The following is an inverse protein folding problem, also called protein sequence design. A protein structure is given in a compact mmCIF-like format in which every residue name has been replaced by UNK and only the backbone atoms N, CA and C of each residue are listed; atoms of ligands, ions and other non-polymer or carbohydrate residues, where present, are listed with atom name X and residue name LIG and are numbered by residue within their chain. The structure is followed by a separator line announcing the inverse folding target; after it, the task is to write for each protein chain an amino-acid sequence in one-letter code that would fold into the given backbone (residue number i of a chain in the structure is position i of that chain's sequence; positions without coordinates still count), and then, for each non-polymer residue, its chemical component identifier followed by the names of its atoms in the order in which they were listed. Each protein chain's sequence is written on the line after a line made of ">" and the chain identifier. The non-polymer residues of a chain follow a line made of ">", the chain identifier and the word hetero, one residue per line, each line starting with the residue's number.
data_IF_697539376803
#
_entry.id   IF_697539376803
#
_cell.length_a   1.000
_cell.length_b   1.000
_cell.length_c   1.000
_cell.angle_alpha   90.00
_cell.angle_beta   90.00
_cell.angle_gamma   90.00
#
_symmetry.space_group_name_H-M   'P 1'
#
loop_
_entity.id
_entity.type
_entity.pdbx_description
1 polymer ?
#
# COMPACT_ATOMS: atom_id res chain seq x y z
N UNK A 1 20.05 -11.55 -7.66
CA UNK A 1 18.93 -10.55 -8.73
C UNK A 1 17.76 -11.55 -9.92
N UNK A 2 18.19 -12.86 -9.16
CA UNK A 2 17.50 -13.69 -9.72
C UNK A 2 15.58 -13.71 -9.38
N UNK A 3 15.84 -13.34 -8.26
CA UNK A 3 14.29 -13.58 -7.79
C UNK A 3 13.02 -12.02 -8.31
N UNK A 4 13.70 -11.27 -8.82
CA UNK A 4 12.73 -9.83 -9.40
C UNK A 4 11.86 -10.52 -10.59
N UNK A 5 12.20 -11.19 -11.59
CA UNK A 5 11.54 -11.89 -12.40
C UNK A 5 10.42 -12.57 -12.53
N UNK A 6 10.04 -12.85 -10.67
CA UNK A 6 8.88 -14.39 -10.92
C UNK A 6 7.71 -13.09 -10.70
N UNK A 7 6.98 -12.26 -10.35
CA UNK A 7 6.04 -11.53 -9.73
C UNK A 7 5.04 -11.32 -10.34
N UNK A 8 5.34 -11.64 -11.76
CA UNK A 8 3.76 -10.61 -12.58
C UNK A 8 3.88 -12.29 -13.53
N UNK A 9 4.56 -13.19 -13.73
CA UNK A 9 3.83 -14.16 -14.38
C UNK A 9 2.36 -14.55 -15.14
N UNK A 10 1.87 -14.59 -13.33
CA UNK A 10 0.31 -14.87 -13.18
C UNK A 10 -0.72 -13.98 -13.68
N UNK A 11 -0.35 -12.82 -13.82
CA UNK A 11 -1.38 -11.35 -13.96
C UNK A 11 -2.04 -11.47 -15.24
N UNK A 12 -0.96 -11.56 -16.31
CA UNK A 12 -0.89 -11.56 -17.12
C UNK A 12 -2.08 -12.28 -18.34
N UNK A 13 -1.84 -13.16 -17.89
CA UNK A 13 -2.42 -13.86 -18.50
C UNK A 13 -3.91 -14.30 -18.16
N UNK A 14 -4.69 -14.25 -16.65
CA UNK A 14 -5.65 -14.08 -15.84
C UNK A 14 -6.29 -12.38 -16.47
N UNK A 15 -5.76 -11.26 -16.41
CA UNK A 15 -6.24 -10.21 -17.19
C UNK A 15 -6.73 -10.27 -18.55
N UNK A 16 -6.31 -10.81 -19.40
CA UNK A 16 -6.27 -11.37 -20.94
C UNK A 16 -7.68 -12.21 -20.78
N UNK A 17 -7.80 -13.20 -19.74
CA UNK A 17 -8.67 -14.08 -20.09
C UNK A 17 -10.13 -13.18 -19.60
N UNK A 18 -10.10 -12.00 -18.77
CA UNK A 18 -10.98 -11.21 -18.26
C UNK A 18 -11.47 -10.39 -19.17
N UNK A 19 -10.42 -10.01 -19.87
CA UNK A 19 -10.69 -8.73 -20.87
C UNK A 19 -11.70 -9.60 -22.27
N UNK A 20 -11.28 -10.66 -22.65
CA UNK A 20 -11.87 -11.41 -23.29
C UNK A 20 -13.00 -11.23 -22.74
N UNK A 21 -13.79 -12.06 -22.29
CA UNK A 21 -14.85 -12.41 -21.05
C UNK A 21 -15.54 -10.75 -21.30
N UNK A 22 -15.18 -9.49 -20.58
CA UNK A 22 -15.72 -8.10 -20.82
C UNK A 22 -15.89 -7.89 -22.61
N UNK A 23 -15.48 -8.27 -23.28
CA UNK A 23 -15.02 -7.39 -24.37
C UNK A 23 -16.72 -8.50 -25.04
N UNK A 24 -16.82 -9.93 -24.88
CA UNK A 24 -17.72 -10.51 -25.27
C UNK A 24 -18.99 -9.98 -24.84
N UNK A 25 -19.12 -9.42 -23.62
CA UNK A 25 -20.44 -8.97 -22.96
C UNK A 25 -20.77 -7.34 -23.58
N UNK A 26 -19.51 -6.90 -23.40
CA UNK A 26 -19.66 -5.61 -23.38
C UNK A 26 -19.66 -4.71 -24.77
N UNK A 27 -18.86 -5.75 -25.66
CA UNK A 27 -18.25 -5.33 -27.12
C UNK A 27 -19.38 -5.52 -28.14
N UNK A 28 -19.82 -4.66 -28.67
CA UNK A 28 -20.16 -5.37 -30.16
C UNK A 28 -19.36 -5.40 -31.49
N UNK A 29 -18.82 -6.09 -31.20
CA UNK A 29 -17.24 -6.35 -31.98
C UNK A 29 -16.75 -4.81 -33.17
N UNK A 30 -17.17 -3.84 -32.45
CA UNK A 30 -16.71 -3.06 -32.69
C UNK A 30 -14.53 -2.65 -32.12
N UNK A 31 -13.85 -3.03 -32.83
CA UNK A 31 -12.64 -2.47 -32.30
C UNK A 31 -11.99 -0.94 -32.08
N UNK A 32 -13.04 -0.16 -32.29
CA UNK A 32 -12.55 1.45 -31.93
C UNK A 32 -13.74 1.63 -30.65
N UNK A 33 -14.36 0.76 -30.17
CA UNK A 33 -15.36 0.62 -29.10
C UNK A 33 -14.66 1.42 -27.82
N UNK A 34 -14.99 1.94 -26.72
CA UNK A 34 -14.81 2.19 -25.64
C UNK A 34 -14.19 1.39 -24.84
N UNK A 35 -14.42 0.19 -24.58
CA UNK A 35 -13.95 -0.84 -23.47
C UNK A 35 -13.21 -1.55 -24.37
N UNK A 36 -12.67 -1.57 -25.91
CA UNK A 36 -11.54 -2.06 -26.63
C UNK A 36 -10.31 -1.05 -26.28
N UNK A 37 -10.72 0.69 -26.29
CA UNK A 37 -10.17 1.52 -25.50
C UNK A 37 -9.52 1.18 -24.10
N UNK A 38 -10.29 0.73 -23.23
CA UNK A 38 -9.79 0.58 -21.94
C UNK A 38 -8.95 -0.19 -21.53
N UNK A 39 -9.41 -1.68 -21.77
CA UNK A 39 -8.53 -2.91 -22.49
C UNK A 39 -7.25 -2.43 -22.76
N UNK A 40 -7.00 -1.47 -24.05
CA UNK A 40 -5.78 -1.24 -24.46
C UNK A 40 -4.71 -0.40 -23.37
N UNK A 41 -5.83 0.90 -22.81
CA UNK A 41 -5.11 1.64 -21.61
C UNK A 41 -4.88 0.77 -20.48
N UNK A 42 -5.42 -0.24 -19.80
CA UNK A 42 -5.25 -0.88 -18.57
C UNK A 42 -3.42 -1.93 -18.94
N UNK A 43 -4.10 -2.40 -20.55
CA UNK A 43 -2.73 -2.98 -21.03
C UNK A 43 -1.51 -2.20 -20.83
N UNK A 44 -1.17 -1.08 -21.21
CA UNK A 44 0.13 -0.60 -21.57
C UNK A 44 0.04 0.53 -20.25
N UNK A 45 -0.67 0.45 -19.50
CA UNK A 45 -0.81 1.58 -17.84
C UNK A 45 0.06 0.57 -16.94
N UNK A 46 -1.05 -0.69 -16.89
CA UNK A 46 -0.47 -1.26 -15.40
C UNK A 46 -0.30 -2.99 -15.49
N UNK A 47 -0.67 -3.94 -16.27
CA UNK A 47 -0.60 -5.12 -16.67
C UNK A 47 0.46 -5.27 -17.77
N UNK A 48 0.58 -4.73 -18.70
CA UNK A 48 1.76 -5.29 -19.80
C UNK A 48 1.11 -6.19 -20.70
N UNK A 49 1.79 -6.15 -21.60
CA UNK A 49 1.88 -7.52 -22.88
C UNK A 49 3.06 -7.74 -23.08
N UNK A 50 2.56 -9.00 -23.70
CA UNK A 50 4.24 -10.02 -24.42
C UNK A 50 5.08 -8.98 -25.09
N UNK A 51 6.22 -9.22 -24.30
CA UNK A 51 7.55 -8.03 -24.94
C UNK A 51 7.47 -6.57 -24.86
N UNK A 52 5.90 -6.11 -24.09
CA UNK A 52 5.77 -4.66 -23.53
C UNK A 52 5.46 -4.65 -21.83
N UNK A 53 6.63 -4.07 -21.39
CA UNK A 53 6.45 -3.72 -19.98
C UNK A 53 5.28 -2.47 -20.13
N UNK A 54 4.67 -2.66 -18.86
CA UNK A 54 3.33 -1.48 -18.38
C UNK A 54 4.70 -0.16 -17.83
N UNK A 55 3.75 0.97 -18.08
CA UNK A 55 4.25 2.20 -17.79
C UNK A 55 4.03 2.46 -16.40
N UNK A 56 3.48 1.05 -15.23
CA UNK A 56 3.34 1.52 -13.85
C UNK A 56 3.41 -0.23 -13.63
N UNK A 57 4.41 -1.01 -13.59
CA UNK A 57 4.42 -2.43 -12.88
C UNK A 57 3.97 -2.07 -11.92
N UNK A 58 2.92 -3.66 -11.66
CA UNK A 58 2.52 -4.16 -10.55
C UNK A 58 3.09 -4.06 -8.98
N UNK A 59 4.82 -4.24 -8.98
CA UNK A 59 5.69 -4.39 -7.99
C UNK A 59 5.94 -2.71 -7.94
N UNK A 60 5.28 -1.79 -8.54
CA UNK A 60 5.78 -0.41 -8.33
C UNK A 60 4.75 0.53 -7.44
N UNK A 61 3.45 0.04 -7.60
CA UNK A 61 1.90 0.12 -6.80
C UNK A 61 1.81 -1.11 -6.00
N UNK A 62 2.04 -2.06 -5.80
CA UNK A 62 1.67 -3.35 -4.89
C UNK A 62 2.51 -3.05 -3.81
N UNK A 63 2.26 -2.87 -2.55
CA UNK A 63 2.86 -2.47 -1.48
C UNK A 63 2.80 -3.57 -0.51
N UNK A 64 2.30 -5.07 -0.74
CA UNK A 64 1.95 -5.93 0.01
C UNK A 64 3.27 -6.50 0.73
N UNK A 65 4.72 -6.18 0.37
CA UNK A 65 5.81 -6.30 1.47
C UNK A 65 6.21 -5.35 2.10
N UNK A 66 5.77 -3.80 2.41
CA UNK A 66 5.35 -3.44 3.73
C UNK A 66 4.49 -3.88 5.05
N UNK A 67 3.71 -5.17 4.81
CA UNK A 67 3.20 -6.14 5.61
C UNK A 67 4.08 -6.91 5.81
N UNK A 68 4.57 -7.74 4.59
CA UNK A 68 5.04 -9.01 4.96
C UNK A 68 6.48 -8.87 5.73
N UNK A 69 7.23 -7.70 5.35
CA UNK A 69 8.16 -7.04 6.51
C UNK A 69 8.01 -6.71 7.38
N UNK A 70 6.85 -6.23 7.81
CA UNK A 70 6.44 -5.80 8.73
C UNK A 70 6.91 -4.33 9.05
N UNK A 71 7.05 -3.21 8.01
CA UNK A 71 7.31 -2.25 7.96
C UNK A 71 6.15 -1.20 8.39
N UNK A 72 6.54 -0.39 9.17
CA UNK A 72 5.92 1.23 9.19
C UNK A 72 5.40 1.75 7.69
N UNK A 73 3.64 1.96 7.68
CA UNK A 73 3.07 2.16 6.76
C UNK A 73 3.70 3.87 6.42
N UNK A 74 4.35 4.36 5.36
CA UNK A 74 4.93 5.75 5.40
C UNK A 74 4.20 7.01 5.61
N UNK A 75 2.58 6.64 5.15
CA UNK A 75 1.64 7.54 5.01
C UNK A 75 1.05 7.72 7.10
N UNK A 76 1.41 7.02 7.84
CA UNK A 76 0.94 7.10 8.88
C UNK A 76 2.06 7.77 9.99
N UNK A 77 3.26 7.70 9.54
CA UNK A 77 4.12 8.26 10.76
C UNK A 77 4.42 9.82 10.15
N UNK A 78 3.99 10.16 8.70
CA UNK A 78 4.18 11.50 8.35
C UNK A 78 2.80 11.93 8.49
N UNK A 79 1.94 12.01 8.61
CA UNK A 79 0.31 12.31 9.28
C UNK A 79 0.56 12.31 10.52
N UNK A 80 1.01 11.06 11.19
CA UNK A 80 0.69 11.66 12.35
C UNK A 80 1.92 12.57 12.88
N UNK A 81 3.17 12.88 12.59
CA UNK A 81 3.84 13.94 12.87
C UNK A 81 3.22 15.17 12.68
N UNK A 82 2.71 15.51 11.37
CA UNK A 82 2.18 16.30 11.17
C UNK A 82 1.11 16.62 11.67
N UNK A 83 0.13 15.58 11.94
CA UNK A 83 -1.24 15.87 13.27
C UNK A 83 -0.70 16.66 14.49
N UNK A 84 0.71 16.10 14.92
CA UNK A 84 1.06 16.14 15.86
C UNK A 84 1.70 17.68 15.87
N UNK A 85 2.13 18.55 14.80
CA UNK A 85 2.36 19.79 14.82
C UNK A 85 0.72 20.93 14.53
N UNK A 86 -0.31 20.37 13.77
CA UNK A 86 -1.35 20.89 13.53
C UNK A 86 -1.61 21.27 15.27
N UNK A 87 -1.90 20.10 15.60
CA UNK A 87 -2.32 20.52 17.07
C UNK A 87 -1.35 21.31 18.27
N UNK A 88 -0.13 20.82 18.13
CA UNK A 88 0.57 22.06 18.43
C UNK A 88 0.59 23.55 18.50
N UNK A 89 0.50 24.08 16.69
CA UNK A 89 0.25 25.24 16.36
C UNK A 89 -0.94 25.68 16.91
N UNK A 90 -1.73 24.81 16.72
CA UNK A 90 -3.34 25.30 17.21
C UNK A 90 -3.82 25.49 18.41
N UNK A 91 -3.49 24.86 19.68
CA UNK A 91 -3.44 24.61 20.55
C UNK A 91 -2.27 26.32 21.54
N UNK A 92 -1.11 26.53 21.18
CA UNK A 92 0.04 27.26 21.41
C UNK A 92 0.29 28.67 20.76
N UNK A 93 -0.65 29.04 19.90
CA UNK A 93 0.01 30.09 18.89
C UNK A 93 -0.32 31.16 19.87
N UNK A 94 -1.64 31.52 20.61
CA UNK A 94 -1.15 32.96 21.62
C UNK A 94 0.22 33.25 22.60
N UNK A 95 0.49 32.38 22.88
CA UNK A 95 2.01 32.25 23.89
C UNK A 95 3.20 31.21 22.83
N UNK A 96 4.18 32.24 22.78
CA UNK A 96 4.99 31.63 21.99
C UNK A 96 6.00 30.87 22.68
N UNK A 97 6.41 30.78 24.40
CA UNK A 97 7.16 30.33 25.25
C UNK A 97 6.54 28.64 25.45
N UNK A 98 4.85 28.86 25.22
CA UNK A 98 4.53 27.55 25.02
C UNK A 98 4.94 26.91 23.66
N UNK A 99 4.74 27.12 22.70
CA UNK A 99 5.31 26.53 21.43
C UNK A 99 6.26 26.55 21.40
N UNK A 100 7.30 27.19 22.17
CA UNK A 100 8.68 26.82 22.34
C UNK A 100 8.76 25.73 22.71
N UNK A 101 8.13 24.96 23.92
CA UNK A 101 8.27 24.47 24.95
C UNK A 101 7.99 23.32 24.37
N UNK A 102 6.65 23.08 23.68
CA UNK A 102 6.11 21.88 22.94
C UNK A 102 7.15 21.71 21.65
N UNK A 103 7.78 22.44 21.38
CA UNK A 103 8.92 22.15 20.15
C UNK A 103 9.77 20.98 20.61
N UNK A 104 10.45 21.65 21.78
CA UNK A 104 11.46 21.12 22.68
C UNK A 104 10.82 19.81 22.84
N UNK A 105 10.09 19.34 23.57
CA UNK A 105 9.02 18.19 23.90
C UNK A 105 9.08 17.69 22.56
N UNK A 106 8.76 17.76 21.56
CA UNK A 106 8.82 16.63 20.14
C UNK A 106 9.97 16.83 19.94
N UNK A 107 10.91 17.53 19.80
CA UNK A 107 12.00 16.72 19.55
C UNK A 107 12.94 15.92 20.39
N UNK A 108 13.14 15.91 21.62
CA UNK A 108 13.05 14.96 22.83
C UNK A 108 12.42 13.44 22.35
N UNK A 109 11.20 13.90 22.34
CA UNK A 109 10.50 12.54 21.81
C UNK A 109 10.81 11.55 20.75
N UNK A 110 11.32 12.66 19.76
CA UNK A 110 11.66 12.17 18.63
C UNK A 110 13.50 11.27 18.60
N UNK A 111 13.97 12.32 19.25
CA UNK A 111 15.29 11.54 19.73
C UNK A 111 15.32 10.58 20.58
N UNK A 112 14.53 10.39 21.49
CA UNK A 112 14.31 9.57 22.48
C UNK A 112 13.96 7.87 21.15
N UNK A 113 12.99 7.90 20.48
CA UNK A 113 12.93 7.17 19.69
C UNK A 113 14.06 6.44 19.19
N UNK A 114 14.74 7.54 18.43
CA UNK A 114 16.12 7.51 17.57
C UNK A 114 17.42 6.85 18.43
N UNK A 115 17.37 7.29 19.38
CA UNK A 115 18.07 6.60 20.03
C UNK A 115 17.99 4.80 20.56
N UNK A 116 16.56 4.64 20.67
CA UNK A 116 16.22 3.20 20.76
C UNK A 116 16.46 2.17 19.47
N UNK A 117 16.11 3.02 18.40
CA UNK A 117 16.18 2.35 16.51
C UNK A 117 17.99 2.09 16.97
N UNK A 118 19.03 3.18 17.12
CA UNK A 118 20.37 3.00 16.84
C UNK A 118 20.69 1.72 17.81
N UNK A 119 20.07 1.92 19.44
CA UNK A 119 20.31 0.86 20.15
C UNK A 119 19.87 -0.29 19.86
N UNK A 120 19.24 -1.00 18.81
CA UNK A 120 18.79 -1.80 18.38
C UNK A 120 17.65 -2.58 18.94
N UNK A 121 16.60 -1.72 19.30
CA UNK A 121 15.44 -1.98 20.16
C UNK A 121 14.07 -2.29 19.33
N UNK A 122 13.52 -3.08 19.68
CA UNK A 122 12.17 -3.43 18.75
C UNK A 122 11.48 -2.45 18.88
N UNK A 123 11.12 -1.11 18.29
CA UNK A 123 9.78 -0.54 18.45
C UNK A 123 8.61 -1.16 17.75
N UNK A 124 7.25 -1.11 18.46
CA UNK A 124 6.24 -1.59 18.18
C UNK A 124 6.14 -0.45 16.66
N UNK A 125 5.13 -1.35 15.51
CA UNK A 125 5.04 -0.19 14.66
C UNK A 125 3.35 0.09 14.72
N UNK A 126 2.71 -0.18 15.59
CA UNK A 126 1.49 0.13 15.95
C UNK A 126 1.43 0.30 17.24
N UNK A 127 0.50 2.14 17.62
CA UNK A 127 0.52 1.88 19.01
C UNK A 127 -0.69 1.49 19.42
N UNK A 128 -1.62 0.88 18.62
CA UNK A 128 -3.12 0.43 19.36
C UNK A 128 -3.60 -0.75 18.68
N UNK A 129 -3.42 -1.74 19.79
CA UNK A 129 -3.58 -3.40 19.59
C UNK A 129 -4.69 -3.51 17.97
N UNK A 130 -5.99 -2.55 18.14
CA UNK A 130 -6.30 -2.51 16.47
C UNK A 130 -5.87 -2.69 15.19
N UNK A 131 -4.70 -1.96 15.73
CA UNK A 131 -3.93 -1.96 14.10
C UNK A 131 -3.23 -3.00 14.12
N UNK A 132 -2.75 -3.58 15.24
CA UNK A 132 -1.71 -4.46 15.45
C UNK A 132 -2.17 -5.88 14.58
N UNK A 133 -3.75 -5.75 15.36
CA UNK A 133 -4.28 -7.17 15.27
C UNK A 133 -5.06 -7.27 13.34
N UNK A 134 -5.01 -6.35 13.39
CA UNK A 134 -5.31 -5.57 11.68
C UNK A 134 -4.31 -6.41 10.86
N UNK A 135 -3.52 -6.03 10.96
CA UNK A 135 -1.49 -6.32 10.78
C UNK A 135 -1.47 -7.67 10.01
N UNK A 136 -1.78 -8.04 11.70
CA UNK A 136 -1.69 -10.02 11.80
C UNK A 136 -2.67 -10.54 10.79
N UNK A 137 -3.87 -10.18 10.57
CA UNK A 137 -4.85 -10.78 9.71
C UNK A 137 -4.65 -10.66 8.35
N UNK A 138 -4.19 -9.60 8.02
CA UNK A 138 -3.88 -9.88 6.80
C UNK A 138 -2.40 -10.21 6.42
N UNK A 139 -1.15 -10.26 7.25
CA UNK A 139 -0.16 -10.38 7.07
C UNK A 139 -0.56 -12.29 7.49
N UNK A 140 -1.48 -13.08 7.76
CA UNK A 140 -2.13 -14.29 8.14
C UNK A 140 -2.68 -14.70 6.10
N UNK A 141 -3.36 -13.58 5.38
CA UNK A 141 -3.92 -13.60 3.93
C UNK A 141 -2.57 -13.46 3.27
N UNK A 142 -1.43 -12.63 3.57
CA UNK A 142 -0.13 -12.64 2.69
C UNK A 142 0.47 -14.21 2.51
N UNK A 143 0.85 -14.39 3.72
CA UNK A 143 1.07 -15.62 4.15
C UNK A 143 0.63 -17.18 3.76
N UNK A 144 -0.85 -16.87 3.65
CA UNK A 144 -1.57 -17.72 3.30
C UNK A 144 -1.50 -18.12 1.93
N UNK A 145 -0.47 -18.67 0.87
CA UNK A 145 -0.59 -18.57 -0.46
C UNK A 145 -0.85 -19.45 -1.28
N UNK A 146 -2.12 -19.99 -0.54
CA UNK A 146 -3.20 -21.32 -1.35
C UNK A 146 -5.03 -20.95 -1.22
N UNK A 147 -4.79 -19.54 -1.36
CA UNK A 147 -6.21 -19.13 -1.96
C UNK A 147 -6.24 -19.32 -3.67
N UNK A 148 -7.12 -20.65 -3.34
CA UNK A 148 -7.20 -21.19 -4.80
C UNK A 148 -7.64 -20.24 -5.84
N UNK A 149 -8.58 -19.14 -5.26
CA UNK A 149 -8.89 -17.94 -6.20
C UNK A 149 -8.61 -16.80 -5.84
N UNK A 150 -8.07 -15.92 -6.65
CA UNK A 150 -8.07 -14.51 -6.77
C UNK A 150 -8.94 -13.78 -6.18
N UNK A 151 -10.20 -14.10 -6.98
CA UNK A 151 -11.76 -13.03 -6.17
C UNK A 151 -11.56 -13.19 -4.72
N UNK A 152 -11.12 -14.04 -4.06
CA UNK A 152 -11.26 -14.45 -2.52
C UNK A 152 -10.19 -13.74 -1.62
N UNK A 153 -9.11 -14.25 -2.23
CA UNK A 153 -7.78 -13.18 -2.08
C UNK A 153 -8.24 -12.44 -2.05
N UNK A 154 -8.30 -11.20 -2.73
CA UNK A 154 -8.52 -9.98 -3.14
C UNK A 154 -9.76 -9.24 -2.55
N UNK A 155 -10.69 -10.23 -2.36
CA UNK A 155 -11.84 -10.24 -1.03
C UNK A 155 -11.51 -10.07 0.49
N UNK A 156 -10.80 -11.03 0.89
CA UNK A 156 -9.70 -11.27 2.07
C UNK A 156 -9.04 -9.60 2.03
N UNK A 157 -8.33 -9.50 1.08
CA UNK A 157 -7.46 -8.29 1.59
C UNK A 157 -8.43 -6.69 2.23
N UNK A 158 -9.50 -6.65 1.39
CA UNK A 158 -10.52 -5.70 1.07
C UNK A 158 -10.82 -5.27 2.38
N UNK A 159 -11.29 -6.37 2.98
CA UNK A 159 -11.75 -6.12 4.63
C UNK A 159 -10.64 -5.62 5.45
N UNK A 160 -9.02 -5.28 5.07
CA UNK A 160 -8.55 -5.09 5.75
C UNK A 160 -7.78 -4.00 5.96
N UNK A 161 -8.32 -2.91 4.09
CA UNK A 161 -7.76 -2.06 3.52
C UNK A 161 -8.88 -0.61 3.84
N UNK A 162 -9.04 -0.12 4.83
CA UNK A 162 -9.71 1.13 5.16
C UNK A 162 -9.53 2.18 4.22
N UNK A 163 -10.21 3.03 3.39
CA UNK A 163 -9.68 4.36 2.78
C UNK A 163 -10.72 5.51 3.25
#
# INVERSE_FOLDING_TARGET
>A
MASFIKANKGVQPWFRQLARIFLEVYSDGDEDSPFVRFIDYMERTWVGRDFMAPRFPIDMWNNKNITIDQMPRTANSAESWHNSFAIIFHRHSPNPYNLAKALLDEQVRVDAISVKILSGEEIPLFSKQQYQRANERLLNVLRGQAMINPIEYLTACSHYIQF
#
